data_IF_550165178751
#
_entry.id   IF_550165178751
#
_cell.length_a   1.000
_cell.length_b   1.000
_cell.length_c   1.000
_cell.angle_alpha   90.00
_cell.angle_beta   90.00
_cell.angle_gamma   90.00
#
_symmetry.space_group_name_H-M   'P 1'
#
loop_
_entity.id
_entity.type
_entity.pdbx_description
1 polymer ?
#
# COMPACT_ATOMS: atom_id res chain seq x y z
N UNK A 1 34.89 42.89 26.52
CA UNK A 1 35.67 41.60 26.28
C UNK A 1 35.17 40.22 26.79
N UNK A 2 34.09 40.99 27.61
CA UNK A 2 33.14 39.61 27.81
C UNK A 2 31.88 39.54 26.59
N UNK A 3 31.46 40.60 25.95
CA UNK A 3 30.71 40.46 24.91
C UNK A 3 30.85 39.74 23.88
N UNK A 4 32.63 40.52 23.31
CA UNK A 4 33.25 39.04 22.23
C UNK A 4 32.91 37.38 22.38
N UNK A 5 33.18 37.43 23.85
CA UNK A 5 33.42 35.99 23.90
C UNK A 5 32.03 35.23 23.75
N UNK A 6 30.90 35.88 24.72
CA UNK A 6 29.53 35.58 24.45
C UNK A 6 29.40 35.73 23.04
N UNK A 7 29.39 36.78 22.02
CA UNK A 7 28.91 36.74 20.69
C UNK A 7 29.94 35.67 19.91
N UNK A 8 31.16 35.03 19.91
CA UNK A 8 31.56 33.85 19.57
C UNK A 8 31.20 32.74 19.66
N UNK A 9 30.73 32.38 20.82
CA UNK A 9 30.50 31.65 21.59
C UNK A 9 28.73 31.12 20.93
N UNK A 10 28.23 31.79 20.69
CA UNK A 10 26.67 31.93 19.94
C UNK A 10 27.21 31.28 18.62
N UNK A 11 28.02 32.02 17.85
CA UNK A 11 28.16 32.29 16.54
C UNK A 11 28.88 30.62 16.40
N UNK A 12 29.66 29.89 16.88
CA UNK A 12 30.15 28.61 16.94
C UNK A 12 28.97 27.47 17.25
N UNK A 13 28.00 27.76 18.15
CA UNK A 13 27.33 27.06 18.15
C UNK A 13 25.90 26.99 17.25
N UNK A 14 25.83 28.31 16.51
CA UNK A 14 25.13 28.14 15.77
C UNK A 14 25.31 27.49 14.58
N UNK A 15 26.63 27.69 14.31
CA UNK A 15 27.69 27.06 12.87
C UNK A 15 27.74 25.19 13.24
N UNK A 16 27.94 24.52 14.20
CA UNK A 16 27.53 23.26 14.85
C UNK A 16 26.48 22.50 14.57
N UNK A 17 24.88 23.44 14.82
CA UNK A 17 23.65 23.23 14.54
C UNK A 17 23.66 23.17 13.02
N UNK A 18 24.45 23.87 12.25
CA UNK A 18 23.72 24.13 10.79
C UNK A 18 24.93 23.14 10.22
N UNK A 19 25.79 22.59 10.38
CA UNK A 19 26.98 21.54 10.05
C UNK A 19 26.05 20.35 10.47
N UNK A 20 25.69 20.11 11.47
CA UNK A 20 24.61 18.60 11.81
C UNK A 20 23.35 18.73 10.86
N UNK A 21 22.60 19.44 10.77
CA UNK A 21 21.75 19.80 9.54
C UNK A 21 21.87 19.74 8.46
N UNK A 22 22.73 19.75 7.65
CA UNK A 22 23.44 19.66 6.67
C UNK A 22 24.02 17.85 6.67
N UNK A 23 24.90 17.39 7.10
CA UNK A 23 25.28 16.45 7.15
C UNK A 23 23.84 15.53 7.17
N UNK A 24 22.70 15.40 8.26
CA UNK A 24 21.77 14.47 8.30
C UNK A 24 20.93 14.45 7.14
N UNK A 25 20.83 15.87 6.23
CA UNK A 25 20.26 16.02 5.38
C UNK A 25 20.70 15.35 3.87
N UNK A 26 21.91 15.00 3.98
CA UNK A 26 22.93 13.79 3.03
C UNK A 26 22.68 12.90 3.16
N UNK A 27 22.55 12.52 4.62
CA UNK A 27 22.36 11.37 4.74
C UNK A 27 21.14 10.41 4.24
N UNK A 28 20.19 11.28 4.54
CA UNK A 28 18.65 11.32 4.03
C UNK A 28 18.65 11.26 2.66
N UNK A 29 19.16 11.76 2.14
CA UNK A 29 19.33 11.99 0.44
C UNK A 29 20.09 10.47 0.24
N UNK A 30 20.87 10.11 1.17
CA UNK A 30 21.80 8.76 0.11
C UNK A 30 21.18 7.51 0.63
N UNK A 31 19.99 8.32 2.08
CA UNK A 31 19.35 6.67 2.15
C UNK A 31 17.77 6.50 1.25
N UNK A 32 17.49 7.40 0.91
CA UNK A 32 16.37 7.80 -0.07
C UNK A 32 16.97 7.63 -1.73
N UNK A 33 17.93 7.41 -2.04
CA UNK A 33 18.88 6.74 -3.43
C UNK A 33 19.03 5.56 -3.17
N UNK A 34 19.65 4.97 -1.86
CA UNK A 34 19.39 3.57 -1.78
C UNK A 34 18.11 2.85 -2.00
N UNK A 35 16.85 3.61 -1.22
CA UNK A 35 15.40 2.94 -1.34
C UNK A 35 15.17 2.80 -2.97
N UNK A 36 15.15 4.26 -3.44
CA UNK A 36 14.62 4.29 -5.27
C UNK A 36 15.56 2.96 -5.79
N UNK A 37 16.78 3.08 -5.70
CA UNK A 37 17.50 1.89 -6.55
C UNK A 37 17.37 0.65 -6.18
N UNK A 38 16.86 0.48 -5.02
CA UNK A 38 16.71 -1.05 -4.49
C UNK A 38 15.59 -1.98 -5.65
N UNK A 39 16.59 -3.29 -5.89
CA UNK A 39 15.90 -4.10 -6.72
C UNK A 39 14.65 -4.61 -6.21
N UNK A 40 13.94 -4.34 -5.21
CA UNK A 40 12.47 -4.56 -4.53
C UNK A 40 11.76 -3.19 -4.52
N UNK A 41 12.23 -2.10 -5.04
CA UNK A 41 11.56 -1.13 -4.60
C UNK A 41 10.04 -1.31 -6.01
N UNK A 42 10.44 -1.49 -7.00
CA UNK A 42 9.46 -1.51 -8.10
C UNK A 42 7.98 -2.54 -7.07
N UNK A 43 8.22 -3.53 -6.71
CA UNK A 43 7.72 -4.62 -6.06
C UNK A 43 7.14 -4.23 -4.51
N UNK A 44 7.72 -3.37 -4.04
CA UNK A 44 6.85 -2.66 -3.05
C UNK A 44 6.21 -1.48 -3.41
N UNK A 45 6.47 -0.36 -4.16
CA UNK A 45 5.27 0.01 -4.95
C UNK A 45 4.20 -0.49 -5.44
N UNK A 46 4.20 -1.91 -6.34
CA UNK A 46 2.84 -2.30 -6.94
C UNK A 46 2.24 -2.50 -5.17
N UNK A 47 3.06 -3.55 -4.92
CA UNK A 47 2.32 -4.13 -3.53
C UNK A 47 1.39 -2.92 -2.74
N UNK A 48 2.11 -1.56 -2.27
CA UNK A 48 1.65 -0.86 -1.84
C UNK A 48 -0.10 -0.36 -2.72
N UNK A 49 0.34 -0.14 -4.06
CA UNK A 49 -0.88 0.24 -4.48
C UNK A 49 -2.06 -0.66 -4.58
N UNK A 50 -1.62 -1.65 -4.90
CA UNK A 50 -2.62 -3.15 -4.76
C UNK A 50 -3.40 -3.20 -3.39
N UNK A 51 -2.98 -2.53 -2.03
CA UNK A 51 -3.52 -2.54 -0.87
C UNK A 51 -4.24 -1.29 -0.91
N UNK A 52 -4.11 -0.11 -1.09
CA UNK A 52 -4.50 0.84 -1.77
C UNK A 52 -5.73 0.69 -2.80
N UNK A 53 -5.87 0.13 -3.46
CA UNK A 53 -6.70 -0.16 -4.61
C UNK A 53 -7.87 -1.00 -3.42
N UNK A 54 -7.85 -2.33 -2.91
CA UNK A 54 -8.43 -3.03 -2.11
C UNK A 54 -9.48 -2.38 -0.91
N UNK A 55 -8.79 -1.05 -0.50
CA UNK A 55 -8.85 -0.23 0.46
C UNK A 55 -10.27 0.79 0.25
N UNK A 56 -10.25 1.11 -1.20
CA UNK A 56 -11.32 1.78 -1.68
C UNK A 56 -10.49 3.44 -2.09
N UNK A 57 -9.33 3.24 -1.20
CA UNK A 57 -8.83 5.19 -1.45
C UNK A 57 -8.84 5.09 -2.57
N UNK A 58 -8.40 4.66 -3.48
CA UNK A 58 -7.59 5.11 -5.00
C UNK A 58 -8.73 5.05 -6.08
N UNK A 59 -9.98 4.26 -5.44
CA UNK A 59 -11.30 4.16 -6.65
C UNK A 59 -11.93 5.55 -6.29
N UNK A 60 -12.08 6.54 -5.54
CA UNK A 60 -12.04 7.75 -5.70
C UNK A 60 -11.71 8.92 -6.61
N UNK A 61 -10.04 8.31 -6.57
CA UNK A 61 -8.88 9.66 -7.59
C UNK A 61 -9.17 8.71 -9.05
N UNK A 62 -9.54 7.22 -9.27
CA UNK A 62 -9.26 6.92 -10.58
C UNK A 62 -10.42 6.84 -11.54
N UNK A 63 -11.39 7.73 -10.56
CA UNK A 63 -12.73 7.12 -11.77
C UNK A 63 -12.21 9.01 -12.26
N UNK A 64 -11.38 9.80 -12.14
CA UNK A 64 -10.55 10.99 -12.54
C UNK A 64 -9.68 10.60 -13.36
N UNK A 65 -8.84 10.22 -13.20
CA UNK A 65 -7.40 9.90 -13.42
C UNK A 65 -6.90 8.36 -14.43
N UNK A 66 -7.33 8.04 -15.31
CA UNK A 66 -6.78 6.74 -16.06
C UNK A 66 -5.38 6.90 -16.04
N UNK A 67 -4.50 6.11 -15.07
CA UNK A 67 -2.86 5.66 -14.82
C UNK A 67 -3.26 4.05 -15.23
N UNK A 68 -3.07 4.00 -16.40
CA UNK A 68 -2.69 2.37 -16.88
C UNK A 68 -2.09 1.48 -16.21
N UNK A 69 -2.56 0.03 -15.23
CA UNK A 69 -2.27 -0.65 -14.74
C UNK A 69 -1.14 -1.59 -15.58
N UNK A 70 0.55 -0.91 -15.59
CA UNK A 70 1.59 -1.89 -16.37
C UNK A 70 1.55 -3.34 -16.07
N UNK A 71 1.12 -3.81 -16.08
CA UNK A 71 1.76 -5.88 -15.39
C UNK A 71 3.37 -5.66 -15.91
N UNK A 72 3.99 -5.68 -14.63
CA UNK A 72 5.46 -5.68 -14.76
C UNK A 72 5.30 -7.15 -14.15
N UNK A 73 6.70 -8.21 -14.63
CA UNK A 73 6.77 -9.25 -14.31
C UNK A 73 7.71 -9.33 -13.11
N UNK A 74 7.25 -9.45 -11.72
CA UNK A 74 7.83 -9.55 -10.62
C UNK A 74 8.65 -10.75 -10.25
N UNK A 75 9.81 -10.94 -10.76
CA UNK A 75 10.29 -11.75 -10.25
C UNK A 75 10.84 -11.48 -8.81
N UNK A 76 11.31 -12.30 -7.74
CA UNK A 76 11.67 -12.14 -6.60
C UNK A 76 12.67 -12.40 -6.46
N UNK A 77 14.30 -11.78 -6.52
CA UNK A 77 15.36 -12.20 -6.48
C UNK A 77 15.35 -13.01 -5.11
N UNK A 78 15.87 -14.37 -5.32
CA UNK A 78 16.42 -14.99 -4.21
C UNK A 78 17.66 -14.44 -3.63
N UNK A 79 17.71 -14.04 -2.46
CA UNK A 79 19.18 -13.55 -1.77
C UNK A 79 19.32 -14.59 -0.73
N UNK A 80 20.44 -15.07 -0.34
CA UNK A 80 20.97 -15.92 0.45
C UNK A 80 21.40 -15.15 1.80
N UNK A 81 20.58 -16.27 2.66
CA UNK A 81 19.96 -15.65 3.87
C UNK A 81 21.35 -14.98 4.82
N UNK A 82 22.69 -14.94 4.41
CA UNK A 82 23.74 -14.50 5.11
C UNK A 82 25.08 -13.17 5.38
N UNK A 83 23.96 -12.31 4.45
CA UNK A 83 24.34 -11.00 4.01
C UNK A 83 23.41 -10.20 4.23
N UNK A 84 22.11 -10.13 4.28
CA UNK A 84 21.30 -9.24 4.30
C UNK A 84 21.63 -7.70 4.60
N UNK A 85 21.48 -6.99 3.97
CA UNK A 85 21.39 -5.53 4.41
C UNK A 85 19.99 -4.86 5.21
N UNK A 86 20.38 -4.79 6.39
CA UNK A 86 19.24 -4.11 7.02
C UNK A 86 18.22 -3.30 5.84
N UNK A 87 18.39 -2.60 5.07
CA UNK A 87 17.35 -1.88 4.39
C UNK A 87 16.71 -3.60 3.01
N UNK A 88 17.33 -4.11 2.93
CA UNK A 88 16.82 -5.70 2.31
C UNK A 88 15.87 -6.08 2.87
N UNK A 89 16.34 -6.35 4.34
CA UNK A 89 15.07 -7.16 5.49
C UNK A 89 13.78 -6.36 5.58
N UNK A 90 14.53 -4.84 5.47
CA UNK A 90 12.65 -4.04 5.50
C UNK A 90 12.23 -4.12 4.55
N UNK A 91 12.69 -3.58 3.09
CA UNK A 91 12.10 -4.01 1.66
C UNK A 91 11.44 -5.12 1.47
N UNK A 92 11.80 -6.57 2.05
CA UNK A 92 11.30 -7.87 2.25
C UNK A 92 9.97 -7.96 2.83
N UNK A 93 10.03 -7.33 4.27
CA UNK A 93 9.28 -7.65 5.35
C UNK A 93 7.81 -6.53 4.96
N UNK A 94 8.38 -5.67 4.37
CA UNK A 94 7.55 -4.56 4.14
C UNK A 94 6.52 -5.03 3.10
N UNK A 95 7.36 -5.66 1.62
CA UNK A 95 6.35 -6.06 0.93
C UNK A 95 5.46 -7.54 1.48
N UNK A 96 5.69 -8.50 2.75
CA UNK A 96 5.23 -9.33 2.98
C UNK A 96 4.09 -8.80 3.90
N UNK A 97 3.81 -7.25 4.60
CA UNK A 97 3.10 -7.00 5.30
C UNK A 97 2.16 -6.47 4.11
N UNK A 98 2.47 -5.32 3.33
CA UNK A 98 1.44 -5.28 2.34
C UNK A 98 0.78 -6.17 2.07
N UNK A 99 1.18 -7.63 2.02
CA UNK A 99 0.98 -8.75 0.96
C UNK A 99 -0.34 -9.04 2.02
N UNK A 100 0.27 -9.31 2.97
CA UNK A 100 -1.17 -9.88 4.07
C UNK A 100 -1.98 -8.74 4.52
N UNK A 101 -1.77 -7.58 4.65
CA UNK A 101 -2.60 -6.21 4.16
C UNK A 101 -3.61 -6.72 3.12
N UNK A 102 -3.49 -6.65 2.30
CA UNK A 102 -4.33 -6.72 0.90
C UNK A 102 -5.13 -8.01 1.68
N UNK A 103 -4.73 -9.48 1.85
CA UNK A 103 -5.14 -10.13 1.58
C UNK A 103 -6.66 -10.38 3.10
N UNK A 104 -6.31 -10.07 4.38
CA UNK A 104 -7.19 -9.61 5.17
C UNK A 104 -7.79 -8.50 5.06
N UNK A 105 -7.76 -7.66 3.42
CA UNK A 105 -9.01 -6.61 3.59
C UNK A 105 -9.81 -7.04 2.35
N UNK A 106 -9.32 -8.02 1.65
CA UNK A 106 -10.28 -8.80 0.26
C UNK A 106 -10.86 -10.01 0.99
N UNK A 107 -10.63 -10.87 2.06
CA UNK A 107 -11.13 -11.79 2.40
C UNK A 107 -12.59 -11.20 3.09
N UNK A 108 -12.77 -10.28 3.86
CA UNK A 108 -14.26 -9.63 4.10
C UNK A 108 -14.97 -9.57 2.98
N UNK A 109 -14.24 -8.40 2.08
CA UNK A 109 -14.78 -8.03 1.25
C UNK A 109 -15.60 -9.23 -0.08
N UNK A 110 -14.91 -10.61 -0.16
CA UNK A 110 -15.58 -11.58 -0.94
C UNK A 110 -16.49 -12.06 0.04
N UNK A 111 -16.62 -12.28 1.00
CA UNK A 111 -17.26 -13.26 2.04
C UNK A 111 -18.80 -12.59 1.99
N UNK A 112 -18.48 -10.94 1.85
CA UNK A 112 -20.08 -10.12 1.87
C UNK A 112 -20.62 -10.35 0.40
N UNK A 113 -19.94 -10.14 -0.20
CA UNK A 113 -20.37 -10.47 -1.66
C UNK A 113 -20.82 -11.38 -1.94
N UNK A 114 -20.38 -12.52 -1.76
CA UNK A 114 -20.98 -14.45 -1.76
C UNK A 114 -22.17 -14.04 -0.99
N UNK A 115 -21.84 -13.66 -0.09
CA UNK A 115 -23.25 -13.75 1.33
C UNK A 115 -24.32 -12.76 0.51
N UNK A 116 -23.94 -12.21 0.00
CA UNK A 116 -25.15 -11.14 -0.53
C UNK A 116 -25.62 -11.85 -2.01
N UNK A 117 -24.92 -12.06 -2.76
CA UNK A 117 -25.10 -13.16 -4.24
C UNK A 117 -26.00 -14.27 -3.78
N UNK A 118 -25.52 -14.82 -2.94
CA UNK A 118 -26.49 -16.07 -2.76
C UNK A 118 -27.92 -15.78 -1.79
N UNK A 119 -28.04 -14.95 -1.02
CA UNK A 119 -29.52 -14.06 -0.77
C UNK A 119 -30.04 -14.03 -1.93
N UNK A 120 -29.74 -12.82 -2.70
CA UNK A 120 -30.42 -12.62 -3.71
C UNK A 120 -30.98 -14.01 -4.79
N UNK A 121 -30.19 -15.17 -4.60
CA UNK A 121 -30.24 -16.03 -5.38
C UNK A 121 -31.81 -16.77 -5.06
N UNK A 122 -31.55 -16.99 -3.28
CA UNK A 122 -32.43 -17.24 -3.03
C UNK A 122 -34.20 -16.77 -3.00
N UNK A 123 -33.94 -15.01 -3.01
CA UNK A 123 -35.00 -14.43 -3.56
C UNK A 123 -35.77 -14.49 -4.61
N UNK A 124 -35.00 -15.01 -5.98
CA UNK A 124 -35.50 -14.90 -7.10
C UNK A 124 -35.58 -16.40 -6.85
N UNK A 125 -35.56 -17.63 -6.35
CA UNK A 125 -35.98 -18.60 -6.54
C UNK A 125 -37.64 -18.54 -6.11
N UNK A 126 -37.55 -17.93 -4.93
CA UNK A 126 -39.21 -17.83 -3.64
C UNK A 126 -40.09 -17.18 -5.00
N UNK A 127 -39.73 -16.06 -5.46
CA UNK A 127 -40.44 -15.36 -6.94
C UNK A 127 -40.96 -16.25 -8.05
N UNK A 128 -39.61 -16.77 -8.48
CA UNK A 128 -39.88 -18.02 -9.47
C UNK A 128 -41.06 -19.29 -9.46
N UNK A 129 -40.55 -19.68 -8.19
CA UNK A 129 -41.50 -20.92 -7.47
C UNK A 129 -43.06 -20.89 -7.67
N UNK A 130 -43.70 -19.18 -7.74
CA UNK A 130 -44.86 -19.16 -7.85
C UNK A 130 -45.65 -19.39 -8.83
N UNK A 131 -46.11 -20.54 -9.28
CA UNK A 131 -47.20 -20.38 -10.67
C UNK A 131 -47.66 -19.44 -10.67
N UNK A 132 -48.59 -18.44 -11.62
CA UNK A 132 -49.98 -17.87 -11.29
C UNK A 132 -51.25 -18.78 -11.14
N UNK A 133 -51.89 -18.60 -10.47
CA UNK A 133 -52.85 -19.45 -10.40
C UNK A 133 -53.89 -19.87 -11.38
N UNK A 134 -53.87 -20.90 -12.06
CA UNK A 134 -54.59 -21.72 -12.91
C UNK A 134 -56.12 -21.54 -12.85
N UNK A 135 -56.11 -20.36 -13.94
CA UNK A 135 -57.53 -19.71 -14.33
C UNK A 135 -58.60 -21.11 -14.83
N UNK A 136 -58.83 -22.17 -14.06
CA UNK A 136 -59.52 -23.41 -14.68
C UNK A 136 -60.92 -22.44 -15.00
N UNK A 137 -61.46 -22.11 -16.21
CA UNK A 137 -62.43 -21.61 -16.83
C UNK A 137 -63.16 -22.81 -17.07
N UNK A 138 -64.25 -23.05 -16.02
CA UNK A 138 -65.33 -24.18 -16.26
C UNK A 138 -66.34 -24.20 -17.30
N UNK A 139 -66.38 -24.88 -17.84
CA UNK A 139 -67.63 -25.23 -18.71
C UNK A 139 -68.08 -26.66 -18.82
#
# INVERSE_FOLDING_TARGET
MEDDRRSKSKQKAVQVEEEEEEEEEENNEALKRRISTHPLYSLLLDSHMDCLKVGSIIKAEIEQGKTGMRQRDHTMPSTSIDTQSELDHFMEAYCKALSKLKEAMEEPQQETAAFINDMHSQLRDLTTSNPPPNTSSGK
#
